data_IF_306467473474
#
_entry.id   IF_306467473474
#
_cell.length_a   1.000
_cell.length_b   1.000
_cell.length_c   1.000
_cell.angle_alpha   90.00
_cell.angle_beta   90.00
_cell.angle_gamma   90.00
#
_symmetry.space_group_name_H-M   'P 1'
#
loop_
_entity.id
_entity.type
_entity.pdbx_description
1 polymer ?
#
# COMPACT_ATOMS: atom_id res chain seq x y z
N UNK A 1 39.28 -41.83 45.47
CA UNK A 1 39.10 -40.70 46.48
C UNK A 1 39.83 -39.80 45.80
N UNK A 2 38.96 -38.87 45.25
CA UNK A 2 39.72 -37.48 44.31
C UNK A 2 40.12 -36.28 45.62
N UNK A 3 41.52 -36.03 45.54
CA UNK A 3 42.10 -35.54 46.35
C UNK A 3 41.50 -34.08 46.88
N UNK A 4 41.10 -33.27 47.69
CA UNK A 4 40.32 -32.39 49.01
C UNK A 4 40.29 -31.21 48.01
N UNK A 5 41.53 -30.94 47.21
CA UNK A 5 41.98 -29.71 46.42
C UNK A 5 40.73 -29.71 45.27
N UNK A 6 40.54 -31.16 44.47
CA UNK A 6 39.85 -30.82 43.61
C UNK A 6 38.26 -30.77 43.58
N UNK A 7 37.90 -31.28 45.10
CA UNK A 7 36.22 -30.82 45.59
C UNK A 7 36.21 -29.59 45.64
N UNK A 8 37.10 -29.00 46.19
CA UNK A 8 36.87 -27.47 46.48
C UNK A 8 36.75 -26.52 45.38
N UNK A 9 37.39 -26.55 44.25
CA UNK A 9 37.28 -26.26 42.89
C UNK A 9 35.89 -26.52 41.67
N UNK A 10 35.85 -27.61 42.24
CA UNK A 10 34.22 -28.31 41.67
C UNK A 10 33.59 -27.21 41.91
N UNK A 11 33.18 -27.25 43.39
CA UNK A 11 32.14 -26.78 44.14
C UNK A 11 32.07 -24.88 44.16
N UNK A 12 33.61 -24.14 43.83
CA UNK A 12 34.15 -22.89 43.08
C UNK A 12 33.16 -22.95 41.80
N UNK A 13 33.50 -23.86 40.92
CA UNK A 13 33.43 -23.74 39.55
C UNK A 13 31.56 -23.82 39.72
N UNK A 14 30.93 -24.76 40.60
CA UNK A 14 29.34 -24.91 40.65
C UNK A 14 28.56 -23.74 40.83
N UNK A 15 29.30 -22.86 41.92
CA UNK A 15 28.51 -21.27 42.50
C UNK A 15 29.46 -20.34 41.60
N UNK A 16 29.68 -19.99 40.58
CA UNK A 16 30.51 -19.17 39.66
C UNK A 16 29.14 -19.64 38.70
N UNK A 17 29.41 -20.84 38.19
CA UNK A 17 27.95 -20.75 37.21
C UNK A 17 26.38 -20.69 37.87
N UNK A 18 26.09 -20.80 38.85
CA UNK A 18 24.75 -20.52 39.29
C UNK A 18 24.22 -19.40 39.53
N UNK A 19 25.58 -18.50 39.53
CA UNK A 19 25.66 -16.52 39.74
C UNK A 19 25.92 -16.52 38.65
N UNK A 20 26.70 -16.54 37.50
CA UNK A 20 26.57 -16.39 36.60
C UNK A 20 24.92 -16.40 35.28
N UNK A 21 24.47 -17.37 35.84
CA UNK A 21 22.98 -17.78 35.44
C UNK A 21 21.71 -17.21 35.89
N UNK A 22 21.80 -16.85 37.48
CA UNK A 22 21.26 -15.90 38.22
C UNK A 22 21.13 -14.21 37.78
N UNK A 23 21.98 -14.03 36.87
CA UNK A 23 22.23 -12.50 36.36
C UNK A 23 21.98 -12.71 35.00
N UNK A 24 21.80 -13.68 34.55
CA UNK A 24 21.46 -13.70 32.87
C UNK A 24 19.54 -13.83 33.08
N UNK A 25 18.91 -14.25 34.12
CA UNK A 25 17.73 -13.98 33.99
C UNK A 25 17.24 -13.03 34.24
N UNK A 26 18.09 -11.74 34.84
CA UNK A 26 17.86 -10.37 34.94
C UNK A 26 17.87 -9.11 33.92
N UNK A 27 18.34 -9.98 32.89
CA UNK A 27 18.55 -8.99 31.55
C UNK A 27 17.72 -9.23 30.36
N UNK A 28 16.38 -9.87 30.61
CA UNK A 28 15.66 -9.58 29.73
C UNK A 28 14.57 -8.89 29.71
N UNK A 29 14.70 -7.63 28.77
CA UNK A 29 13.80 -6.42 28.96
C UNK A 29 12.84 -6.45 27.86
N UNK A 30 11.30 -6.29 28.44
CA UNK A 30 10.34 -6.30 27.26
C UNK A 30 9.55 -7.10 26.88
N UNK A 31 9.22 -8.12 27.20
CA UNK A 31 7.78 -8.79 26.42
C UNK A 31 6.74 -8.19 26.73
N UNK A 32 5.90 -7.04 25.90
CA UNK A 32 4.88 -7.03 25.88
C UNK A 32 4.26 -8.22 25.22
N UNK A 33 2.75 -8.39 25.78
CA UNK A 33 1.76 -9.32 25.47
C UNK A 33 1.80 -9.40 24.27
N UNK A 34 1.49 -8.56 23.06
CA UNK A 34 1.84 -8.24 21.60
C UNK A 34 2.55 -9.18 21.08
N UNK A 35 4.08 -9.47 21.57
CA UNK A 35 5.61 -10.08 20.99
C UNK A 35 5.66 -11.56 21.47
N UNK A 36 4.32 -12.10 22.62
CA UNK A 36 4.20 -13.30 22.97
C UNK A 36 3.22 -13.82 21.63
N UNK A 37 2.43 -12.84 21.43
CA UNK A 37 1.92 -13.54 20.13
C UNK A 37 1.87 -13.15 18.94
N UNK A 38 3.15 -12.37 18.47
CA UNK A 38 3.89 -12.24 17.18
C UNK A 38 5.02 -13.92 17.00
N UNK A 39 5.79 -13.95 18.63
CA UNK A 39 6.62 -15.11 18.37
C UNK A 39 5.72 -16.61 18.14
N UNK A 40 4.67 -16.62 18.87
CA UNK A 40 3.91 -18.01 18.59
C UNK A 40 3.36 -17.90 17.24
N UNK A 41 2.91 -17.08 16.33
CA UNK A 41 2.47 -16.68 14.98
C UNK A 41 3.92 -17.10 14.22
N UNK A 42 5.07 -16.55 14.67
CA UNK A 42 6.33 -17.27 13.63
C UNK A 42 6.79 -18.64 14.17
N UNK A 43 6.49 -19.10 14.58
CA UNK A 43 7.10 -20.30 15.44
C UNK A 43 5.57 -21.18 14.68
N UNK A 44 4.51 -20.82 14.40
CA UNK A 44 3.10 -21.62 13.55
C UNK A 44 3.66 -21.63 12.25
N UNK A 45 3.85 -20.41 11.67
CA UNK A 45 4.33 -20.42 9.86
C UNK A 45 5.71 -21.38 10.07
N UNK A 46 6.46 -21.45 10.78
CA UNK A 46 8.01 -22.22 10.52
C UNK A 46 7.22 -23.99 10.27
N UNK A 47 6.60 -24.22 11.48
CA UNK A 47 5.94 -25.13 11.76
C UNK A 47 4.79 -25.86 10.29
N UNK A 48 4.02 -24.86 9.80
CA UNK A 48 3.83 -24.99 8.35
C UNK A 48 4.42 -25.04 7.71
N UNK A 49 5.55 -24.74 7.04
CA UNK A 49 6.32 -24.30 6.06
C UNK A 49 7.13 -25.94 6.48
N UNK A 50 7.33 -26.82 7.17
CA UNK A 50 7.81 -27.47 7.33
C UNK A 50 6.96 -29.09 7.15
N UNK A 51 5.58 -28.83 7.05
CA UNK A 51 4.53 -30.22 6.96
C UNK A 51 4.20 -29.50 5.29
N UNK A 52 4.61 -28.79 4.82
CA UNK A 52 4.20 -28.59 3.33
C UNK A 52 5.62 -29.25 2.47
N UNK A 53 6.78 -29.91 2.96
CA UNK A 53 7.93 -30.57 2.46
C UNK A 53 8.72 -29.81 0.83
N UNK A 54 8.72 -27.86 1.56
CA UNK A 54 9.27 -27.06 0.74
C UNK A 54 11.05 -27.93 0.62
N UNK A 55 11.34 -28.69 -0.17
CA UNK A 55 12.96 -28.54 -0.69
C UNK A 55 12.86 -28.36 -1.89
N UNK A 56 14.00 -26.66 -2.08
CA UNK A 56 14.92 -26.50 -3.28
C UNK A 56 13.99 -26.02 -4.58
N UNK A 57 14.20 -25.29 -5.46
CA UNK A 57 13.80 -24.55 -6.81
C UNK A 57 14.66 -24.84 -7.67
N UNK A 58 14.93 -25.85 -8.36
CA UNK A 58 15.62 -26.09 -9.26
C UNK A 58 15.39 -25.42 -10.73
N UNK A 59 16.15 -24.78 -11.38
CA UNK A 59 15.64 -23.77 -12.63
C UNK A 59 16.02 -24.46 -13.59
N UNK A 60 14.80 -24.79 -14.54
CA UNK A 60 15.03 -24.98 -16.13
C UNK A 60 13.81 -24.54 -16.70
N UNK A 61 14.55 -23.77 -17.89
CA UNK A 61 13.31 -22.36 -18.60
C UNK A 61 12.63 -23.39 -19.57
N UNK A 62 11.68 -22.73 -19.68
CA UNK A 62 10.82 -22.83 -21.19
C UNK A 62 10.64 -21.39 -22.22
N UNK A 63 11.11 -21.53 -23.36
CA UNK A 63 10.65 -20.36 -24.51
C UNK A 63 9.74 -20.89 -24.45
N UNK A 64 8.56 -19.75 -25.16
CA UNK A 64 7.27 -19.94 -26.13
C UNK A 64 7.22 -18.41 -26.81
N UNK A 65 7.52 -19.32 -28.27
CA UNK A 65 7.16 -18.55 -29.26
C UNK A 65 5.83 -17.56 -29.62
N UNK A 66 5.93 -16.25 -29.60
CA UNK A 66 4.64 -15.99 -30.19
C UNK A 66 4.20 -15.40 -31.58
N UNK A 67 3.17 -16.10 -31.54
CA UNK A 67 2.19 -15.76 -33.12
C UNK A 67 1.59 -14.81 -32.83
N UNK A 68 1.65 -13.74 -33.63
CA UNK A 68 0.95 -12.92 -34.39
C UNK A 68 0.00 -12.09 -33.25
N UNK A 69 -0.70 -10.84 -34.10
CA UNK A 69 -1.43 -10.03 -33.66
C UNK A 69 -3.29 -10.55 -34.65
N UNK A 70 -4.44 -10.35 -33.90
CA UNK A 70 -5.45 -10.08 -34.25
C UNK A 70 -5.64 -9.03 -34.22
N UNK A 71 -6.24 -7.96 -35.66
CA UNK A 71 -6.37 -6.89 -35.77
C UNK A 71 -8.36 -6.88 -35.99
N UNK A 72 -8.69 -6.37 -34.56
CA UNK A 72 -10.61 -5.62 -33.98
C UNK A 72 -10.07 -4.58 -34.65
N UNK A 73 -11.19 -4.42 -35.95
CA UNK A 73 -11.60 -2.49 -36.50
C UNK A 73 -12.51 -2.70 -34.95
N UNK A 74 -12.73 -1.23 -34.38
CA UNK A 74 -14.05 -0.90 -33.59
C UNK A 74 -14.73 -0.17 -33.93
N UNK A 75 -16.07 -0.63 -34.45
CA UNK A 75 -16.92 0.41 -34.95
C UNK A 75 -17.61 1.32 -33.96
N UNK A 76 -17.00 2.56 -33.67
CA UNK A 76 -17.43 3.27 -33.29
C UNK A 76 -19.09 3.89 -33.45
N UNK A 77 -19.96 3.42 -32.72
CA UNK A 77 -21.47 3.75 -32.38
C UNK A 77 -21.38 4.72 -31.72
N UNK A 78 -21.84 5.99 -32.51
CA UNK A 78 -22.42 7.64 -31.99
C UNK A 78 -23.45 7.34 -30.92
N UNK A 79 -23.82 7.33 -29.66
CA UNK A 79 -24.77 6.99 -28.87
C UNK A 79 -25.27 8.57 -28.31
N UNK A 80 -26.10 10.10 -29.18
CA UNK A 80 -26.76 11.17 -28.76
C UNK A 80 -27.02 11.27 -27.07
N UNK A 81 -26.10 12.15 -26.67
CA UNK A 81 -26.71 12.12 -25.51
C UNK A 81 -28.66 12.62 -24.84
N UNK A 82 -28.90 12.31 -23.89
CA UNK A 82 -30.01 12.70 -23.73
C UNK A 82 -30.20 14.38 -23.43
N UNK A 83 -31.67 14.75 -23.49
CA UNK A 83 -31.64 16.27 -22.92
C UNK A 83 -31.79 16.37 -21.79
N UNK A 84 -31.20 17.35 -20.54
CA UNK A 84 -31.26 17.75 -19.67
C UNK A 84 -32.19 18.58 -19.69
N UNK A 85 -33.27 18.01 -18.54
CA UNK A 85 -34.39 19.47 -18.39
C UNK A 85 -33.73 20.25 -17.21
N UNK A 86 -33.49 21.36 -17.26
CA UNK A 86 -33.37 22.08 -16.29
C UNK A 86 -34.68 22.13 -14.91
N UNK A 87 -34.28 21.76 -13.90
CA UNK A 87 -35.23 22.11 -12.99
C UNK A 87 -33.39 22.56 -11.70
N UNK A 88 -33.90 24.03 -11.60
CA UNK A 88 -33.23 24.60 -10.73
C UNK A 88 -33.64 24.51 -9.77
N UNK A 89 -32.66 24.25 -8.66
CA UNK A 89 -32.85 23.95 -7.03
C UNK A 89 -32.74 25.89 -6.54
N UNK A 90 -33.93 26.65 -6.43
CA UNK A 90 -33.97 27.75 -4.96
C UNK A 90 -32.99 27.62 -4.18
N UNK A 91 -31.79 27.83 -4.69
CA UNK A 91 -30.29 28.12 -3.11
C UNK A 91 -30.96 29.00 -2.33
N UNK A 92 -31.69 29.62 -1.81
CA UNK A 92 -31.72 30.85 -0.58
C UNK A 92 -30.19 30.82 0.33
N UNK A 93 -29.44 31.63 -0.44
CA UNK A 93 -27.85 32.00 -0.09
C UNK A 93 -28.80 32.55 1.85
N UNK A 94 -28.54 31.95 2.22
CA UNK A 94 -28.43 32.76 3.90
C UNK A 94 -27.28 33.22 4.17
N UNK A 95 -26.55 33.88 4.53
CA UNK A 95 -25.57 34.55 4.67
C UNK A 95 -25.60 34.21 6.44
N UNK A 96 -25.06 32.81 6.73
CA UNK A 96 -24.79 32.86 7.88
C UNK A 96 -23.60 33.60 8.34
N UNK A 97 -23.66 34.51 9.13
CA UNK A 97 -22.10 35.13 9.59
C UNK A 97 -21.36 34.22 10.63
N UNK A 98 -20.55 33.83 9.90
CA UNK A 98 -19.42 33.06 10.27
C UNK A 98 -18.58 33.78 11.29
N UNK A 99 -18.82 33.34 12.94
CA UNK A 99 -17.77 34.21 13.86
C UNK A 99 -16.38 34.25 13.40
N UNK A 100 -15.54 35.65 13.44
CA UNK A 100 -13.87 36.22 12.74
C UNK A 100 -13.45 34.84 14.02
N UNK A 101 -13.40 34.95 15.10
CA UNK A 101 -12.62 34.16 15.80
C UNK A 101 -13.00 32.29 15.50
N UNK A 102 -13.75 31.83 15.04
CA UNK A 102 -13.99 29.98 14.17
C UNK A 102 -12.87 30.36 13.16
N UNK A 103 -12.51 31.14 12.41
CA UNK A 103 -11.90 31.31 11.02
C UNK A 103 -11.13 31.34 11.70
N UNK A 104 -10.28 32.12 12.46
CA UNK A 104 -9.19 32.27 13.37
C UNK A 104 -8.50 31.17 13.88
N UNK A 105 -9.23 30.50 14.82
CA UNK A 105 -9.16 28.88 15.16
C UNK A 105 -8.74 27.57 13.89
N UNK A 106 -9.76 27.86 12.76
CA UNK A 106 -9.46 27.42 11.86
C UNK A 106 -8.38 27.38 11.11
N UNK A 107 -7.66 28.59 11.03
CA UNK A 107 -6.76 28.97 10.66
C UNK A 107 -5.67 28.52 10.92
N UNK A 108 -5.35 28.64 12.66
CA UNK A 108 -3.83 28.04 13.41
C UNK A 108 -4.76 26.34 13.30
N UNK A 109 -5.68 25.73 13.12
CA UNK A 109 -5.22 24.04 12.92
C UNK A 109 -5.07 23.78 11.96
N UNK A 110 -4.30 24.69 10.46
CA UNK A 110 -4.16 24.57 9.64
C UNK A 110 -2.32 24.65 8.99
N UNK A 111 -2.11 25.12 10.70
CA UNK A 111 -0.41 25.41 10.60
C UNK A 111 0.39 24.24 11.22
N UNK A 112 0.75 23.05 9.68
CA UNK A 112 1.39 21.94 9.93
C UNK A 112 2.61 21.68 11.11
N UNK A 113 2.50 21.23 11.99
CA UNK A 113 3.76 21.14 12.99
C UNK A 113 4.92 20.85 12.46
N UNK A 114 6.27 21.69 12.74
CA UNK A 114 7.45 21.41 12.14
C UNK A 114 7.74 19.67 11.44
N UNK A 115 8.09 19.51 10.92
CA UNK A 115 8.54 17.89 10.83
C UNK A 115 9.68 17.58 11.51
N UNK A 116 9.78 16.42 13.05
CA UNK A 116 10.43 16.39 13.40
C UNK A 116 11.48 14.81 12.84
N UNK A 117 12.86 15.54 12.42
CA UNK A 117 13.52 14.34 11.91
C UNK A 117 14.38 13.10 12.62
N UNK A 118 13.32 12.55 13.06
CA UNK A 118 13.31 10.80 13.54
C UNK A 118 13.05 10.25 12.43
N UNK A 119 13.51 9.22 11.82
CA UNK A 119 13.98 8.75 10.95
C UNK A 119 12.61 7.62 10.55
N UNK A 120 11.56 7.57 11.63
CA UNK A 120 10.60 6.75 11.63
C UNK A 120 9.35 7.46 10.29
N UNK A 121 8.19 6.66 9.67
CA UNK A 121 8.30 7.47 8.46
C UNK A 121 7.15 8.38 9.25
N UNK A 122 7.04 9.69 8.25
CA UNK A 122 6.05 10.78 9.42
C UNK A 122 4.57 10.24 7.88
N UNK A 123 4.17 9.39 8.77
CA UNK A 123 2.74 9.04 8.48
C UNK A 123 1.70 10.29 8.47
N UNK A 124 1.46 10.80 7.19
CA UNK A 124 0.77 12.04 7.32
C UNK A 124 -0.84 11.77 8.11
N UNK A 125 -1.22 12.70 8.20
CA UNK A 125 -2.96 12.58 9.02
C UNK A 125 -3.80 11.91 7.40
N UNK A 126 -4.43 11.06 8.38
CA UNK A 126 -5.45 10.36 7.82
C UNK A 126 -6.45 10.85 6.83
N UNK A 127 -6.34 10.72 5.50
CA UNK A 127 -7.24 11.12 4.64
C UNK A 127 -6.26 12.27 3.39
N UNK A 128 -4.71 12.72 3.50
CA UNK A 128 -4.22 12.72 2.63
C UNK A 128 -4.14 12.44 0.97
N UNK A 129 -4.26 10.95 1.24
CA UNK A 129 -4.22 9.94 -0.14
C UNK A 129 -4.96 10.06 -0.54
N UNK A 130 -6.70 9.89 0.15
CA UNK A 130 -8.18 10.39 -0.67
C UNK A 130 -8.26 11.89 -1.53
N UNK A 131 -7.34 12.65 -0.80
CA UNK A 131 -7.29 14.57 -1.02
C UNK A 131 -6.35 14.35 -2.28
N UNK A 132 -5.64 13.46 -2.28
CA UNK A 132 -4.15 13.78 -3.86
C UNK A 132 -4.97 13.19 -4.85
N UNK A 133 -5.94 11.93 -4.64
CA UNK A 133 -6.14 11.32 -5.50
C UNK A 133 -7.86 12.01 -6.20
N UNK A 134 -7.96 12.77 -5.42
CA UNK A 134 -9.38 13.80 -5.86
C UNK A 134 -9.02 14.89 -6.46
N UNK A 135 -8.05 15.87 -5.81
CA UNK A 135 -6.95 16.77 -6.11
C UNK A 135 -6.07 16.84 -7.67
N UNK A 136 -5.52 15.18 -7.70
CA UNK A 136 -5.01 14.81 -9.35
C UNK A 136 -6.00 13.88 -10.03
N UNK A 137 -6.98 14.37 -10.87
CA UNK A 137 -7.56 12.90 -11.21
C UNK A 137 -6.54 12.44 -11.99
N UNK A 138 -5.80 12.63 -12.48
CA UNK A 138 -5.41 11.97 -13.97
C UNK A 138 -4.22 10.82 -12.86
N UNK A 139 -4.35 10.76 -11.42
CA UNK A 139 -3.11 10.07 -10.44
C UNK A 139 -3.20 8.80 -10.60
N UNK A 140 -4.34 8.70 -10.62
CA UNK A 140 -5.58 7.25 -10.45
C UNK A 140 -5.21 6.22 -11.35
N UNK A 141 -5.33 7.02 -12.53
CA UNK A 141 -5.56 6.52 -14.30
C UNK A 141 -4.25 6.36 -14.60
N UNK A 142 -3.43 7.28 -14.24
CA UNK A 142 -1.92 6.52 -14.48
C UNK A 142 -1.07 6.07 -13.64
N UNK A 143 -1.69 5.97 -12.58
CA UNK A 143 -1.31 4.32 -11.84
C UNK A 143 -1.74 3.19 -12.33
N UNK A 144 -3.00 3.07 -12.75
CA UNK A 144 -3.61 1.99 -13.54
C UNK A 144 -3.09 1.61 -14.85
N UNK A 145 -3.03 2.95 -15.55
CA UNK A 145 -1.77 2.43 -17.11
C UNK A 145 -0.66 1.96 -16.51
N UNK A 146 0.04 2.28 -15.90
CA UNK A 146 1.55 1.84 -15.41
C UNK A 146 1.76 0.73 -14.96
N UNK A 147 0.30 -0.04 -14.16
CA UNK A 147 0.28 -1.34 -13.35
C UNK A 147 0.16 -2.18 -14.68
N UNK A 148 -0.92 -1.97 -15.71
CA UNK A 148 -1.37 -3.23 -16.30
C UNK A 148 -1.50 -3.09 -17.80
N UNK A 149 -1.69 -1.61 -18.24
CA UNK A 149 -2.46 -0.85 -19.29
C UNK A 149 -4.07 -0.48 -18.95
N UNK A 150 -3.64 -0.72 -17.80
CA UNK A 150 -5.73 -0.70 -17.25
C UNK A 150 -6.43 -2.04 -17.74
N UNK A 151 -5.51 -3.54 -18.03
CA UNK A 151 -6.14 -4.22 -18.37
C UNK A 151 -6.63 -5.12 -17.36
N UNK A 152 -8.23 -5.17 -17.43
CA UNK A 152 -9.71 -6.11 -16.90
C UNK A 152 -9.15 -7.13 -17.43
N UNK A 153 -9.41 -7.85 -18.30
CA UNK A 153 -9.68 -9.18 -18.60
C UNK A 153 -7.91 -9.52 -18.47
N UNK A 154 -6.66 -9.44 -17.86
CA UNK A 154 -5.80 -9.73 -17.40
C UNK A 154 -5.61 -10.71 -16.76
N UNK A 155 -7.08 -10.78 -15.76
CA UNK A 155 -6.92 -11.63 -14.39
C UNK A 155 -5.98 -11.43 -13.42
N UNK A 156 -5.70 -12.74 -12.60
CA UNK A 156 -4.72 -12.98 -11.40
C UNK A 156 -3.26 -13.52 -12.27
N UNK A 157 -2.35 -13.39 -11.84
CA UNK A 157 -0.98 -14.04 -12.42
C UNK A 157 -0.95 -15.05 -11.03
N UNK A 158 0.30 -15.88 -11.76
CA UNK A 158 0.48 -16.89 -10.33
C UNK A 158 0.90 -16.44 -9.50
N UNK A 159 1.89 -15.48 -9.11
CA UNK A 159 1.92 -14.57 -7.72
C UNK A 159 1.15 -14.31 -7.23
N UNK A 160 -0.18 -14.13 -7.53
CA UNK A 160 -1.76 -13.39 -7.08
C UNK A 160 -2.02 -11.94 -7.24
N UNK A 161 -1.12 -11.08 -7.99
CA UNK A 161 -1.59 -9.93 -8.24
C UNK A 161 -2.50 -9.94 -9.23
N UNK A 162 -3.58 -9.13 -8.83
CA UNK A 162 -4.89 -8.73 -10.04
C UNK A 162 -5.31 -8.01 -10.64
N UNK A 163 -5.95 -8.04 -11.79
CA UNK A 163 -6.37 -7.15 -12.09
C UNK A 163 -6.05 -5.69 -12.59
N UNK A 164 -6.69 -4.98 -12.67
CA UNK A 164 -5.92 -3.48 -13.57
C UNK A 164 -5.11 -2.37 -13.18
N UNK A 165 -5.18 -2.61 -11.67
CA UNK A 165 -3.76 -2.61 -10.65
C UNK A 165 -2.81 -3.15 -10.54
N UNK A 166 -2.91 -4.17 -10.87
CA UNK A 166 -2.01 -5.41 -10.12
C UNK A 166 -1.90 -5.56 -8.75
N UNK A 167 -2.63 -6.04 -8.15
CA UNK A 167 -3.29 -6.06 -6.70
C UNK A 167 -2.72 -7.27 -6.21
N UNK A 168 -2.41 -7.69 -5.00
CA UNK A 168 -2.22 -8.38 -4.52
C UNK A 168 -3.53 -8.48 -2.87
N UNK A 169 -4.04 -9.56 -2.41
CA UNK A 169 -4.78 -9.96 -1.36
C UNK A 169 -4.32 -9.06 -0.50
N UNK A 170 -2.62 -8.99 0.27
CA UNK A 170 -2.33 -8.14 1.18
C UNK A 170 -2.53 -7.07 0.49
N UNK A 171 -2.63 -6.58 -0.38
CA UNK A 171 -3.10 -4.79 -0.78
C UNK A 171 -3.84 -4.88 -0.29
N UNK A 172 -5.23 -5.26 -0.75
CA UNK A 172 -6.67 -5.17 -0.06
C UNK A 172 -7.24 -5.41 1.47
N UNK A 173 -6.20 -6.40 1.82
CA UNK A 173 -6.39 -6.27 3.57
C UNK A 173 -6.24 -4.93 3.73
N UNK A 174 -4.88 -4.43 3.56
CA UNK A 174 -4.41 -3.44 4.02
C UNK A 174 -5.61 -2.21 3.68
N UNK A 175 -6.32 -1.81 2.48
CA UNK A 175 -6.87 -1.14 2.27
C UNK A 175 -8.35 -0.58 2.56
N UNK A 176 -8.71 -2.03 3.64
CA UNK A 176 -9.73 -1.99 4.16
C UNK A 176 -10.95 -2.95 3.49
N UNK A 177 -10.38 -3.71 2.86
CA UNK A 177 -11.29 -4.69 2.49
C UNK A 177 -12.59 -4.38 1.67
N UNK A 178 -12.09 -3.43 0.68
CA UNK A 178 -13.75 -3.30 -0.47
C UNK A 178 -13.92 -4.56 -1.11
N UNK A 179 -15.55 -4.28 -1.41
CA UNK A 179 -16.34 -5.55 -1.75
C UNK A 179 -17.02 -5.06 -2.86
N UNK A 180 -17.68 -6.15 -3.81
CA UNK A 180 -18.60 -6.00 -4.95
C UNK A 180 -19.98 -6.07 -3.99
N UNK A 181 -20.91 -5.22 -4.47
CA UNK A 181 -22.24 -5.23 -4.21
C UNK A 181 -22.60 -6.75 -3.50
N UNK A 182 -23.12 -6.59 -2.01
CA UNK A 182 -23.68 -8.04 -1.99
C UNK A 182 -22.86 -9.33 -1.72
N UNK A 183 -21.54 -9.06 -2.00
CA UNK A 183 -20.32 -9.88 -1.30
C UNK A 183 -20.25 -9.88 0.40
N UNK A 184 -19.07 -10.81 0.59
CA UNK A 184 -18.86 -10.54 2.28
C UNK A 184 -17.23 -10.66 1.92
N UNK A 185 -17.10 -10.22 3.09
CA UNK A 185 -15.33 -10.36 3.07
C UNK A 185 -14.86 -11.90 3.69
N UNK A 186 -15.45 -12.71 4.52
CA UNK A 186 -15.28 -13.82 4.50
C UNK A 186 -15.20 -14.57 2.90
N UNK A 187 -15.65 -14.54 2.32
CA UNK A 187 -15.58 -15.30 1.03
C UNK A 187 -14.29 -15.66 0.37
N UNK A 188 -13.75 -16.88 -0.14
CA UNK A 188 -12.44 -17.06 -0.29
C UNK A 188 -11.96 -16.45 -1.12
N UNK A 189 -12.95 -15.88 -1.87
CA UNK A 189 -12.53 -15.67 -3.33
C UNK A 189 -12.87 -14.11 -3.50
N UNK A 190 -13.52 -13.13 -2.34
CA UNK A 190 -14.15 -11.79 -2.11
C UNK A 190 -12.84 -10.85 -3.00
N UNK A 191 -11.85 -11.10 -2.40
CA UNK A 191 -10.11 -10.75 -2.88
C UNK A 191 -9.88 -10.58 -4.48
N UNK A 192 -9.88 -11.60 -5.00
CA UNK A 192 -9.75 -11.67 -6.67
C UNK A 192 -10.82 -11.20 -7.19
N UNK A 193 -11.95 -11.35 -6.41
CA UNK A 193 -13.67 -10.99 -7.82
C UNK A 193 -13.07 -9.24 -7.92
N UNK A 194 -13.05 -8.82 -6.36
CA UNK A 194 -12.99 -7.20 -6.17
C UNK A 194 -11.80 -6.58 -7.06
N UNK A 195 -10.98 -7.50 -7.09
CA UNK A 195 -9.49 -6.32 -8.04
C UNK A 195 -9.52 -7.04 -9.10
N UNK A 196 -10.29 -7.54 -9.82
CA UNK A 196 -10.57 -7.91 -11.46
C UNK A 196 -11.53 -6.88 -11.61
N UNK A 197 -12.26 -6.11 -10.90
CA UNK A 197 -13.39 -5.13 -10.88
C UNK A 197 -12.68 -4.12 -10.85
N UNK A 198 -12.95 -3.30 -11.59
CA UNK A 198 -12.18 -1.65 -12.12
C UNK A 198 -12.58 -0.45 -11.18
N UNK A 199 -13.39 -0.84 -10.55
CA UNK A 199 -14.33 0.06 -9.44
C UNK A 199 -13.77 -0.17 -8.17
N UNK A 200 -14.34 -1.57 -7.90
CA UNK A 200 -13.63 -2.06 -6.64
C UNK A 200 -12.03 -2.12 -6.33
N UNK A 201 -11.45 -2.08 -7.25
CA UNK A 201 -10.18 -2.66 -7.41
C UNK A 201 -9.35 -0.65 -6.93
N UNK A 202 -10.22 -0.04 -8.04
CA UNK A 202 -9.72 1.89 -7.69
C UNK A 202 -10.10 2.19 -6.40
N UNK A 203 -11.35 1.44 -5.76
CA UNK A 203 -11.75 1.75 -4.01
C UNK A 203 -10.03 1.19 -3.20
N UNK A 204 -9.70 -0.46 -3.85
CA UNK A 204 -8.69 -0.21 -3.21
C UNK A 204 -7.35 -0.08 -3.09
N UNK A 205 -7.02 0.51 -4.05
CA UNK A 205 -5.84 2.12 -4.01
C UNK A 205 -6.52 2.83 -3.47
N UNK A 206 -7.52 3.66 -3.63
CA UNK A 206 -8.06 4.60 -2.45
C UNK A 206 -7.47 4.45 -1.10
N UNK A 207 -8.34 3.31 -0.74
CA UNK A 207 -7.99 2.91 0.33
C UNK A 207 -6.43 2.68 1.46
N UNK A 208 -6.14 2.01 0.53
CA UNK A 208 -4.49 1.98 0.52
C UNK A 208 -3.76 3.09 0.62
N UNK A 209 -4.12 3.87 -0.44
CA UNK A 209 -3.16 5.10 -0.66
C UNK A 209 -3.74 5.88 0.91
N UNK A 210 -5.52 6.14 1.31
CA UNK A 210 -5.52 7.06 2.23
C UNK A 210 -4.96 6.29 3.55
N UNK A 211 -4.36 5.08 3.98
CA UNK A 211 -3.66 4.80 5.01
C UNK A 211 -2.46 4.48 4.67
N UNK A 212 -1.61 4.84 3.80
CA UNK A 212 0.08 4.56 3.61
C UNK A 212 0.84 5.69 3.15
N UNK A 213 -0.16 6.75 2.02
CA UNK A 213 0.61 8.14 2.25
C UNK A 213 0.90 9.10 2.83
N UNK A 214 2.28 8.99 2.30
CA UNK A 214 3.56 9.58 2.98
C UNK A 214 3.97 10.28 1.78
N UNK A 215 5.30 11.16 2.57
CA UNK A 215 6.27 11.70 1.48
C UNK A 215 7.02 11.08 1.52
N UNK A 216 7.53 10.90 -0.06
CA UNK A 216 8.88 9.52 -0.50
C UNK A 216 10.16 10.26 -0.63
N UNK A 217 10.13 11.15 -1.43
CA UNK A 217 10.97 11.57 -1.65
C UNK A 217 11.57 12.77 -1.35
N UNK A 218 11.52 13.26 0.13
CA UNK A 218 11.32 14.51 0.72
C UNK A 218 11.61 15.67 0.70
N UNK A 219 10.45 16.14 -0.18
CA UNK A 219 10.53 17.59 -0.89
C UNK A 219 9.49 17.58 0.43
N UNK A 220 8.80 17.66 1.51
CA UNK A 220 7.75 17.78 2.29
C UNK A 220 6.64 18.26 1.84
N UNK A 221 6.19 17.26 0.41
CA UNK A 221 4.75 17.71 -0.03
C UNK A 221 4.56 16.05 -0.31
N UNK A 222 2.57 15.42 -0.50
CA UNK A 222 2.43 14.53 -0.74
C UNK A 222 1.82 14.39 -1.89
N UNK A 223 2.64 13.99 -3.35
CA UNK A 223 1.73 13.90 -4.41
C UNK A 223 1.55 12.88 -5.18
N UNK A 224 0.93 13.00 -6.31
CA UNK A 224 1.00 12.14 -6.96
C UNK A 224 2.16 10.69 -7.11
N UNK A 225 3.67 11.31 -7.45
CA UNK A 225 4.61 10.70 -7.76
C UNK A 225 4.69 9.49 -6.06
N UNK A 226 4.26 10.31 -4.97
CA UNK A 226 4.90 9.54 -3.57
C UNK A 226 3.40 8.63 -3.82
N UNK A 227 2.23 8.74 -4.01
CA UNK A 227 1.67 7.86 -4.28
C UNK A 227 1.95 6.61 -5.03
N UNK A 228 2.72 6.91 -6.39
CA UNK A 228 2.51 5.63 -7.12
C UNK A 228 3.52 4.83 -6.81
N UNK A 229 4.61 5.68 -5.88
CA UNK A 229 5.69 4.62 -5.04
C UNK A 229 5.50 3.96 -4.04
N UNK A 230 4.32 4.45 -3.08
CA UNK A 230 3.52 3.35 -2.80
C UNK A 230 2.88 2.22 -2.58
N UNK A 231 2.15 2.94 -4.17
CA UNK A 231 1.15 1.61 -4.71
C UNK A 231 2.03 0.59 -5.52
N UNK A 232 3.16 0.81 -5.98
CA UNK A 232 4.21 -0.35 -6.76
C UNK A 232 5.36 -1.06 -5.59
N UNK A 233 6.06 -0.03 -4.74
CA UNK A 233 6.53 -0.55 -4.13
C UNK A 233 6.59 -0.81 -2.33
N UNK A 234 5.58 -0.50 -2.60
CA UNK A 234 4.68 -0.24 -0.57
C UNK A 234 5.72 0.93 -0.03
N UNK A 235 4.66 1.17 1.31
CA UNK A 235 4.74 2.13 2.16
C UNK A 235 6.42 2.39 2.67
N UNK A 236 7.05 0.90 2.54
CA UNK A 236 8.00 0.94 3.88
C UNK A 236 9.33 0.87 2.87
N UNK A 237 9.41 0.95 1.45
CA UNK A 237 10.40 1.13 0.41
C UNK A 237 10.19 2.21 -0.33
N UNK A 238 9.36 3.28 -0.55
CA UNK A 238 8.78 4.46 -1.52
C UNK A 238 9.79 5.09 -1.54
N UNK A 239 11.05 5.04 -0.68
CA UNK A 239 12.01 6.20 -0.73
C UNK A 239 12.80 5.95 -1.77
N UNK A 240 12.96 4.84 -2.36
CA UNK A 240 13.52 4.25 -3.41
C UNK A 240 12.62 4.95 -4.58
N UNK A 241 14.19 5.33 -5.14
CA UNK A 241 12.95 6.77 -6.62
C UNK A 241 12.61 5.45 -7.61
N UNK A 242 11.07 5.71 -8.08
CA UNK A 242 10.89 4.90 -9.68
C UNK A 242 12.11 4.87 -10.75
N UNK A 243 12.97 4.71 -9.97
CA UNK A 243 14.00 4.44 -10.91
C UNK A 243 13.63 3.65 -12.52
N UNK A 244 14.12 4.06 -13.67
CA UNK A 244 14.36 3.64 -14.76
C UNK A 244 15.03 2.66 -15.01
N UNK A 245 14.92 1.17 -15.79
CA UNK A 245 13.82 1.09 -16.64
C UNK A 245 12.90 0.05 -16.34
N UNK A 246 12.04 0.46 -14.79
CA UNK A 246 10.64 -0.42 -15.03
C UNK A 246 9.27 -0.10 -16.18
N UNK A 247 9.19 -1.33 -16.49
CA UNK A 247 7.54 -0.81 -17.31
C UNK A 247 6.82 0.13 -16.81
N UNK A 248 6.77 -0.12 -15.24
CA UNK A 248 5.81 0.69 -14.43
C UNK A 248 6.15 2.48 -14.44
N UNK A 249 7.39 2.56 -13.92
CA UNK A 249 8.09 4.04 -13.82
C UNK A 249 8.45 4.93 -14.96
N UNK A 250 8.36 4.16 -16.45
CA UNK A 250 8.28 5.00 -17.46
C UNK A 250 6.93 5.08 -18.01
N UNK A 251 5.92 4.11 -17.93
CA UNK A 251 4.41 4.40 -18.37
C UNK A 251 3.60 5.39 -17.60
N UNK A 252 4.05 5.16 -16.04
CA UNK A 252 3.43 6.38 -14.97
C UNK A 252 3.68 7.58 -15.51
N UNK A 253 5.18 8.27 -15.49
CA UNK A 253 5.55 9.53 -15.71
C UNK A 253 5.24 10.17 -17.03
N UNK A 254 5.29 9.21 -18.46
CA UNK A 254 4.74 9.52 -19.53
C UNK A 254 2.99 9.98 -19.14
N UNK A 255 2.36 8.96 -18.71
CA UNK A 255 0.74 9.15 -18.78
C UNK A 255 0.66 10.63 -17.47
N UNK A 256 1.29 10.95 -16.69
CA UNK A 256 1.16 11.95 -15.56
C UNK A 256 1.54 13.23 -16.14
N UNK A 257 2.73 13.05 -17.18
CA UNK A 257 3.25 14.91 -17.38
C UNK A 257 2.48 15.16 -18.46
N UNK A 258 2.18 14.00 -19.31
CA UNK A 258 1.22 14.45 -20.61
C UNK A 258 -0.50 14.82 -20.28
N UNK A 259 -1.02 14.15 -19.00
CA UNK A 259 -2.14 14.69 -18.48
C UNK A 259 -2.07 16.10 -17.39
N UNK A 260 -0.78 16.42 -17.08
CA UNK A 260 -0.43 17.77 -16.42
C UNK A 260 -0.50 18.94 -17.78
N UNK A 261 0.27 18.62 -18.91
CA UNK A 261 0.31 19.44 -19.81
C UNK A 261 -1.08 19.49 -20.53
N UNK A 262 -1.77 18.52 -20.71
CA UNK A 262 -3.59 19.08 -21.17
C UNK A 262 -4.05 19.96 -20.23
N UNK A 263 -4.04 19.59 -19.02
CA UNK A 263 -4.72 20.34 -18.47
C UNK A 263 -4.39 21.81 -18.57
N UNK A 264 -2.61 22.25 -18.30
CA UNK A 264 -2.51 23.49 -18.40
C UNK A 264 -3.21 24.48 -20.10
N UNK A 265 -3.48 23.44 -21.08
CA UNK A 265 -3.73 23.88 -21.95
C UNK A 265 -5.02 24.35 -21.98
N UNK A 266 -5.79 23.26 -21.77
CA UNK A 266 -7.21 23.63 -21.10
C UNK A 266 -7.43 25.15 -20.28
N UNK A 267 -6.92 25.52 -19.47
CA UNK A 267 -6.85 26.64 -18.91
C UNK A 267 -6.32 27.83 -19.57
N UNK A 268 -6.08 27.48 -20.76
CA UNK A 268 -5.52 28.84 -21.82
C UNK A 268 -6.45 29.47 -23.20
#
# INVERSE_FOLDING_TARGET
MLPTVARTALLLAVLLAATVAQQFQQLQPLQSSSQRELLLLVQDIQNQLQQQGFQGFQQDGLQVQLSQPVILERRVVSVDPPREQQVQPQLQAQRVAVPVQAVQAAQQARQRPAANSTGKPQFVDPGVGRWVLQSDPSCLPCICEAASGCDEAIGCDDRGFCGPFLLSKRYWTLAGKPLLKGDSVDRPAASSDCLRDSFCAAEAVRGYLDRFAQDCDGDRRVDCLDLARVHFQGPFNCRAPLQPPTDFSETFRRCWDASRQNSQNRRR
#
